data_IF_851032202262
#
_entry.id   IF_851032202262
#
_cell.length_a   1.000
_cell.length_b   1.000
_cell.length_c   1.000
_cell.angle_alpha   90.00
_cell.angle_beta   90.00
_cell.angle_gamma   90.00
#
_symmetry.space_group_name_H-M   'P 1'
#
loop_
_entity.id
_entity.type
_entity.pdbx_description
1 polymer ?
#
# COMPACT_ATOMS: atom_id res chain seq x y z
N UNK A 1 14.06 16.68 0.56
CA UNK A 1 14.72 17.42 -0.77
C UNK A 1 13.14 16.57 -1.60
N UNK A 2 12.78 17.63 -1.99
CA UNK A 2 11.28 16.83 -2.53
C UNK A 2 11.81 16.13 -3.77
N UNK A 3 11.60 14.93 -3.83
CA UNK A 3 11.59 13.94 -5.06
C UNK A 3 10.87 14.49 -6.19
N UNK A 4 11.34 15.02 -7.33
CA UNK A 4 9.87 14.98 -8.39
C UNK A 4 9.15 14.24 -8.64
N UNK A 5 7.72 15.00 -8.74
CA UNK A 5 6.15 13.98 -9.11
C UNK A 5 6.96 12.54 -9.86
N UNK A 6 7.20 12.74 -10.68
CA UNK A 6 7.77 11.84 -11.78
C UNK A 6 8.55 11.03 -11.76
N UNK A 7 9.64 11.55 -11.01
CA UNK A 7 10.64 10.43 -10.48
C UNK A 7 10.05 8.91 -9.31
N UNK A 8 9.30 10.06 -8.30
CA UNK A 8 8.38 9.40 -7.22
C UNK A 8 7.51 7.46 -7.85
N UNK A 9 6.63 8.67 -9.01
CA UNK A 9 5.94 7.58 -9.13
C UNK A 9 6.52 6.37 -10.24
N UNK A 10 7.58 6.59 -10.74
CA UNK A 10 8.20 5.73 -11.27
C UNK A 10 9.33 4.63 -10.08
N UNK A 11 9.19 4.87 -9.32
CA UNK A 11 9.82 4.49 -8.25
C UNK A 11 8.51 2.99 -7.59
N UNK A 12 7.97 3.84 -7.38
CA UNK A 12 6.13 3.03 -6.84
C UNK A 12 5.87 2.04 -7.99
N UNK A 13 5.97 2.81 -9.38
CA UNK A 13 5.27 2.15 -10.03
C UNK A 13 6.66 0.26 -10.25
N UNK A 14 7.82 0.70 -10.25
CA UNK A 14 9.02 -0.42 -10.47
C UNK A 14 8.82 -1.16 -9.34
N UNK A 15 8.41 -0.83 -8.01
CA UNK A 15 8.33 -1.61 -6.77
C UNK A 15 6.97 -2.00 -6.71
N UNK A 16 5.91 -1.73 -7.40
CA UNK A 16 4.69 -2.20 -7.63
C UNK A 16 4.58 -3.37 -8.57
N UNK A 17 5.68 -2.94 -9.51
CA UNK A 17 5.65 -4.33 -10.41
C UNK A 17 6.88 -5.59 -9.72
N UNK A 18 7.60 -5.22 -9.14
CA UNK A 18 8.62 -6.33 -8.47
C UNK A 18 7.60 -6.88 -7.27
N UNK A 19 6.47 -6.73 -6.96
CA UNK A 19 5.54 -7.53 -6.28
C UNK A 19 4.45 -8.23 -7.08
N UNK A 20 4.17 -7.98 -8.53
CA UNK A 20 4.00 -9.03 -9.20
C UNK A 20 5.11 -9.93 -9.91
N UNK A 21 6.22 -9.77 -10.05
CA UNK A 21 7.25 -10.52 -10.24
C UNK A 21 7.53 -11.45 -9.36
N UNK A 22 7.84 -11.17 -7.96
CA UNK A 22 7.63 -12.17 -6.59
C UNK A 22 6.35 -12.45 -6.24
N UNK A 23 5.46 -12.53 -6.61
CA UNK A 23 4.17 -13.30 -6.27
C UNK A 23 4.18 -14.68 -6.64
N UNK A 24 3.56 -15.56 -5.72
CA UNK A 24 3.36 -17.06 -5.83
C UNK A 24 2.75 -17.22 -7.20
N UNK A 25 3.26 -18.60 -7.46
CA UNK A 25 2.54 -18.84 -9.70
C UNK A 25 1.23 -18.77 -9.04
N UNK A 26 0.67 -19.01 -8.28
CA UNK A 26 -1.06 -19.48 -7.63
C UNK A 26 -1.46 -18.07 -8.35
N UNK A 27 -1.06 -16.95 -8.03
CA UNK A 27 -1.56 -15.53 -8.43
C UNK A 27 -1.15 -14.20 -9.16
N UNK A 28 -0.89 -15.68 -10.35
CA UNK A 28 -0.69 -15.04 -11.87
C UNK A 28 -1.79 -14.13 -12.10
N UNK A 29 -1.52 -13.25 -13.05
CA UNK A 29 -2.67 -12.36 -13.36
C UNK A 29 -4.02 -11.85 -12.08
N UNK A 30 -3.82 -12.30 -11.10
CA UNK A 30 -4.89 -11.92 -10.06
C UNK A 30 -4.31 -10.44 -9.83
N UNK A 31 -2.94 -10.24 -9.89
CA UNK A 31 -2.75 -8.61 -9.45
C UNK A 31 -2.57 -7.62 -10.18
N UNK A 32 -4.04 -6.97 -10.67
CA UNK A 32 -4.44 -6.59 -11.92
C UNK A 32 -4.77 -5.17 -11.76
N UNK A 33 -4.59 -4.71 -10.31
CA UNK A 33 -4.94 -3.29 -10.04
C UNK A 33 -6.22 -2.85 -9.44
N UNK A 34 -7.01 -4.11 -9.33
CA UNK A 34 -8.73 -3.91 -9.28
C UNK A 34 -8.89 -4.12 -7.87
N UNK A 35 -9.86 -3.44 -7.08
CA UNK A 35 -10.34 -3.81 -5.54
C UNK A 35 -9.78 -5.16 -5.21
N UNK A 36 -10.15 -6.11 -5.96
CA UNK A 36 -10.55 -7.43 -5.68
C UNK A 36 -8.86 -8.12 -5.38
N UNK A 37 -7.63 -7.21 -6.33
CA UNK A 37 -6.23 -7.40 -6.49
C UNK A 37 -5.92 -6.92 -5.05
N UNK A 38 -6.28 -6.42 -4.12
CA UNK A 38 -6.05 -6.13 -2.68
C UNK A 38 -5.80 -7.56 -1.58
N UNK A 39 -7.59 -8.15 -1.76
CA UNK A 39 -7.79 -9.58 -1.21
C UNK A 39 -6.64 -10.41 -1.62
N UNK A 40 -6.43 -10.39 -3.18
CA UNK A 40 -5.16 -11.30 -3.38
C UNK A 40 -3.56 -10.70 -2.41
N UNK A 41 -4.08 -9.79 -2.66
CA UNK A 41 -2.13 -8.84 -1.41
C UNK A 41 -2.56 -9.94 -0.21
N UNK A 42 -3.72 -9.38 0.60
CA UNK A 42 -3.94 -10.14 1.78
C UNK A 42 -3.60 -11.62 1.84
N UNK A 43 -4.00 -11.96 0.89
CA UNK A 43 -4.20 -13.68 1.03
C UNK A 43 -2.35 -14.30 0.97
N UNK A 44 -1.56 -13.06 -0.29
CA UNK A 44 -0.20 -13.22 -0.35
C UNK A 44 0.74 -13.14 1.34
N UNK A 45 0.39 -12.41 1.54
CA UNK A 45 0.91 -11.87 2.97
C UNK A 45 0.98 -12.60 3.83
N UNK A 46 -0.68 -13.08 4.14
CA UNK A 46 -0.68 -14.08 4.93
C UNK A 46 -0.22 -15.14 4.81
N UNK A 47 0.02 -15.80 3.47
CA UNK A 47 0.55 -17.24 2.85
C UNK A 47 2.26 -17.17 3.36
N UNK A 48 3.12 -15.83 3.33
CA UNK A 48 4.37 -15.29 4.08
C UNK A 48 4.24 -15.78 5.08
N UNK A 49 3.52 -14.69 5.95
CA UNK A 49 3.66 -14.60 7.41
C UNK A 49 3.35 -16.24 8.49
N UNK A 50 2.90 -16.79 7.84
CA UNK A 50 2.68 -18.83 8.01
C UNK A 50 3.86 -19.25 8.28
N UNK A 51 4.91 -18.45 7.27
CA UNK A 51 6.15 -19.25 6.73
C UNK A 51 7.24 -18.72 7.46
N UNK A 52 7.20 -17.81 8.37
CA UNK A 52 7.63 -17.17 8.83
C UNK A 52 8.47 -17.11 9.98
N UNK A 53 9.28 -17.85 9.84
CA UNK A 53 10.01 -18.67 11.17
C UNK A 53 11.26 -17.60 11.28
N UNK A 54 12.17 -16.88 10.37
CA UNK A 54 12.74 -15.95 10.42
C UNK A 54 12.94 -15.23 9.43
N UNK A 55 12.25 -13.87 8.94
CA UNK A 55 12.09 -12.87 7.95
C UNK A 55 13.44 -11.89 8.42
N UNK A 56 14.69 -11.97 8.08
CA UNK A 56 15.52 -11.05 8.22
C UNK A 56 14.77 -9.66 7.54
N UNK A 57 15.47 -8.34 8.65
CA UNK A 57 15.21 -6.70 8.34
C UNK A 57 14.69 -6.35 6.77
N UNK A 58 15.85 -7.21 6.62
CA UNK A 58 16.19 -6.07 4.86
C UNK A 58 15.26 -6.55 3.85
N UNK A 59 15.04 -7.97 4.07
CA UNK A 59 13.35 -8.63 3.35
C UNK A 59 12.21 -8.57 3.85
N UNK A 60 12.20 -8.23 5.06
CA UNK A 60 10.92 -7.17 5.54
C UNK A 60 10.41 -6.11 4.78
N UNK A 61 11.57 -4.98 5.03
CA UNK A 61 11.68 -3.64 4.30
C UNK A 61 11.59 -4.12 2.71
N UNK A 62 11.90 -5.42 2.44
CA UNK A 62 11.92 -5.34 0.16
C UNK A 62 10.18 -5.17 0.57
N UNK A 63 9.69 -6.67 1.03
CA UNK A 63 8.15 -6.96 0.61
C UNK A 63 7.55 -5.59 0.84
N UNK A 64 7.88 -4.95 1.83
CA UNK A 64 7.07 -3.92 2.17
C UNK A 64 6.64 -2.76 1.67
N UNK A 65 8.15 -2.45 0.78
CA UNK A 65 8.31 -1.59 -0.35
C UNK A 65 7.35 -2.21 -1.55
N UNK A 66 7.75 -3.60 -1.79
CA UNK A 66 6.75 -3.71 -2.92
C UNK A 66 5.79 -3.66 -3.37
N UNK A 67 4.69 -4.63 -1.67
CA UNK A 67 3.17 -5.20 -1.97
C UNK A 67 2.80 -3.63 -1.42
N UNK A 68 3.53 -2.52 -0.51
CA UNK A 68 2.81 -1.27 -0.23
C UNK A 68 3.01 -0.41 -0.97
N UNK A 69 3.83 -0.35 -2.26
CA UNK A 69 3.78 0.29 -3.52
C UNK A 69 2.40 -0.03 -4.60
N UNK A 70 2.19 -1.44 -4.44
CA UNK A 70 1.60 -2.14 -5.32
C UNK A 70 0.20 -1.88 -4.73
N UNK A 71 -0.21 -1.45 -3.30
CA UNK A 71 -1.12 -0.83 -2.73
C UNK A 71 -1.67 0.27 -2.64
N UNK A 72 -0.45 1.40 -2.81
CA UNK A 72 -0.71 2.80 -3.19
C UNK A 72 -1.11 2.97 -4.24
N UNK A 73 -0.02 2.23 -5.74
CA UNK A 73 -0.63 2.56 -6.64
C UNK A 73 -1.96 2.14 -7.68
N UNK A 74 -2.42 0.83 -6.50
CA UNK A 74 -4.25 0.57 -6.43
C UNK A 74 -5.21 1.44 -6.24
N UNK A 75 -4.79 2.41 -5.27
CA UNK A 75 -5.89 2.62 -4.62
C UNK A 75 -5.60 4.26 -5.65
N UNK A 76 -4.40 4.73 -5.66
CA UNK A 76 -4.29 5.76 -7.10
C UNK A 76 -5.44 5.55 -7.95
N UNK A 77 -4.95 4.19 -8.75
CA UNK A 77 -6.00 3.71 -9.67
C UNK A 77 -7.13 3.85 -9.10
N UNK A 78 -7.99 3.57 -8.14
CA UNK A 78 -9.59 3.77 -8.28
C UNK A 78 -9.77 5.27 -7.43
N UNK A 79 -9.28 5.82 -6.55
CA UNK A 79 -9.60 7.08 -5.77
C UNK A 79 -9.08 8.22 -6.54
N UNK A 80 -7.89 8.24 -7.43
CA UNK A 80 -7.15 9.50 -7.81
C UNK A 80 -6.05 9.65 -6.96
N UNK A 81 -5.72 10.89 -6.36
CA UNK A 81 -5.07 11.60 -5.82
C UNK A 81 -3.26 11.45 -6.08
N UNK A 82 -2.23 12.54 -4.98
CA UNK A 82 -1.37 12.26 -5.65
C UNK A 82 -0.34 12.01 -4.59
N UNK A 83 1.08 11.50 -4.85
CA UNK A 83 2.11 11.00 -4.62
C UNK A 83 2.92 11.70 -4.06
N UNK A 84 3.22 11.68 -2.49
CA UNK A 84 4.55 12.05 -1.53
C UNK A 84 5.17 11.50 -1.04
N UNK A 85 6.69 12.11 -0.87
CA UNK A 85 7.58 11.70 -0.04
C UNK A 85 7.36 11.75 1.41
N UNK A 86 6.94 10.59 2.20
CA UNK A 86 6.83 11.40 3.88
C UNK A 86 8.15 11.10 4.42
N UNK A 87 8.90 12.72 4.73
CA UNK A 87 10.13 12.44 5.15
C UNK A 87 10.11 11.76 7.02
N UNK A 88 9.23 12.00 7.62
CA UNK A 88 9.14 11.28 8.69
C UNK A 88 9.07 10.08 8.59
N UNK A 89 8.77 9.30 8.38
CA UNK A 89 8.18 7.64 7.74
C UNK A 89 9.25 6.75 7.16
N UNK A 90 9.92 7.44 5.99
CA UNK A 90 10.99 7.46 5.35
C UNK A 90 9.95 6.38 4.19
N UNK A 91 8.80 6.88 3.51
CA UNK A 91 8.29 6.35 2.89
C UNK A 91 6.94 6.82 1.96
N UNK A 92 6.93 6.42 0.91
CA UNK A 92 5.82 7.63 -0.35
C UNK A 92 4.45 7.09 0.50
N UNK A 93 3.39 8.19 0.31
CA UNK A 93 2.53 8.70 0.91
C UNK A 93 1.35 8.77 -0.64
N UNK A 94 0.32 8.41 -0.77
CA UNK A 94 -1.28 9.25 -1.64
C UNK A 94 -1.78 10.11 -0.30
N UNK A 95 -2.17 11.05 -1.36
CA UNK A 95 -3.06 11.92 -0.54
C UNK A 95 -3.83 12.20 -1.54
N UNK A 96 -5.24 12.22 -1.18
CA UNK A 96 -6.82 12.18 -2.09
C UNK A 96 -7.45 13.20 -0.87
N UNK A 97 -8.61 13.33 -2.17
CA UNK A 97 -9.84 14.54 -2.08
C UNK A 97 -9.47 15.75 -1.93
N UNK A 98 -8.70 16.81 -1.69
CA UNK A 98 -8.22 18.08 -1.98
C UNK A 98 -8.85 19.00 -2.79
N UNK A 99 -9.30 19.82 -2.63
CA UNK A 99 -9.06 20.93 -1.39
C UNK A 99 -9.66 20.64 -0.45
N UNK A 100 -11.15 19.94 -0.78
CA UNK A 100 -12.64 20.03 0.40
C UNK A 100 -12.30 19.00 1.44
N UNK A 101 -11.18 17.62 1.64
CA UNK A 101 -10.58 17.07 2.27
C UNK A 101 -8.98 16.58 2.46
N UNK A 102 -8.21 16.13 3.24
CA UNK A 102 -7.09 16.01 3.00
C UNK A 102 -6.98 14.08 3.42
N UNK A 103 -7.21 13.00 2.70
CA UNK A 103 -6.73 11.77 3.59
C UNK A 103 -5.44 11.33 2.59
N UNK A 104 -4.61 10.90 3.40
CA UNK A 104 -3.57 10.43 3.30
C UNK A 104 -3.22 9.47 3.72
N UNK A 105 -3.03 8.11 2.81
CA UNK A 105 -2.72 6.40 2.68
C UNK A 105 -1.21 6.38 2.63
N UNK A 106 -0.43 5.82 3.52
CA UNK A 106 0.63 4.98 4.03
C UNK A 106 0.69 3.60 3.93
N UNK A 107 1.09 2.69 3.48
CA UNK A 107 0.85 1.13 3.58
C UNK A 107 1.94 0.50 4.48
N UNK A 108 3.37 0.88 4.02
CA UNK A 108 4.23 -0.53 3.92
C UNK A 108 4.30 -1.07 5.96
N UNK A 109 3.81 -0.18 6.81
CA UNK A 109 3.70 -0.59 7.91
C UNK A 109 2.93 -1.45 8.26
N UNK A 110 1.37 -1.13 7.36
CA UNK A 110 0.51 -1.99 7.73
C UNK A 110 1.37 -4.18 7.12
N UNK A 111 1.75 -3.44 5.54
CA UNK A 111 2.60 -4.91 5.24
C UNK A 111 3.88 -5.43 6.24
N UNK A 112 4.36 -4.82 6.80
CA UNK A 112 5.33 -5.34 8.07
C UNK A 112 4.57 -5.86 8.93
N UNK A 113 3.48 -5.21 9.91
CA UNK A 113 2.79 -5.71 11.18
C UNK A 113 2.27 -7.30 10.44
N UNK A 114 1.47 -6.79 9.14
CA UNK A 114 0.52 -8.59 8.52
C UNK A 114 1.64 -9.44 8.37
N UNK A 115 3.17 -9.22 7.58
CA UNK A 115 3.81 -10.24 7.70
C UNK A 115 4.36 -10.59 8.83
N UNK A 116 4.47 -9.93 9.85
CA UNK A 116 5.01 -10.45 11.28
C UNK A 116 3.80 -10.94 12.03
N UNK A 117 2.73 -11.30 11.76
CA UNK A 117 1.46 -12.00 12.13
C UNK A 117 0.63 -11.35 12.81
N UNK A 118 0.75 -10.01 12.93
CA UNK A 118 -0.34 -9.06 13.22
C UNK A 118 -1.76 -8.87 12.58
N UNK A 119 -2.58 -9.33 13.20
CA UNK A 119 -4.08 -9.41 12.42
C UNK A 119 -5.33 -8.38 12.64
N UNK A 120 -4.43 -7.40 13.58
CA UNK A 120 -4.78 -5.68 12.96
C UNK A 120 -4.51 -5.11 12.14
N UNK A 121 -3.39 -5.61 11.11
CA UNK A 121 -2.99 -5.36 10.17
C UNK A 121 -3.60 -5.64 8.96
N UNK A 122 -4.92 -6.14 8.83
CA UNK A 122 -5.54 -6.85 7.55
C UNK A 122 -5.55 -6.05 6.86
N UNK A 123 -4.69 -6.53 5.39
CA UNK A 123 -4.47 -5.03 4.46
C UNK A 123 -6.39 -4.68 3.68
N UNK A 124 -6.75 -6.01 3.51
CA UNK A 124 -7.74 -5.90 3.03
C UNK A 124 -8.94 -4.86 3.65
N UNK A 125 -9.03 -4.89 5.01
CA UNK A 125 -9.97 -4.12 5.65
C UNK A 125 -9.66 -2.90 6.01
N UNK A 126 -8.27 -2.81 6.19
CA UNK A 126 -7.35 -1.11 6.36
C UNK A 126 -7.59 -0.67 4.96
N UNK A 127 -7.62 -0.55 3.65
CA UNK A 127 -7.82 -0.30 2.74
C UNK A 127 -9.46 -0.48 2.28
N UNK A 128 -10.24 -0.99 2.46
CA UNK A 128 -11.80 -0.75 2.82
C UNK A 128 -12.14 0.36 3.28
N UNK A 129 -11.52 0.52 4.76
CA UNK A 129 -11.99 1.73 5.61
C UNK A 129 -11.23 2.74 4.77
N UNK A 130 -10.37 3.00 4.11
CA UNK A 130 -9.36 4.46 3.63
C UNK A 130 -10.36 4.40 2.69
N UNK A 131 -11.24 3.62 1.90
CA UNK A 131 -11.91 3.46 0.39
C UNK A 131 -13.34 4.36 0.86
N UNK A 132 -13.91 3.61 1.80
CA UNK A 132 -15.10 4.44 2.95
C UNK A 132 -14.79 6.00 2.70
N UNK A 133 -14.00 6.75 3.45
CA UNK A 133 -13.25 8.20 3.80
C UNK A 133 -13.53 8.62 2.58
N UNK A 134 -12.75 7.88 1.14
CA UNK A 134 -12.48 8.89 0.27
C UNK A 134 -13.44 9.05 -0.85
N UNK A 135 -15.08 7.94 -0.56
CA UNK A 135 -15.99 7.73 -1.69
C UNK A 135 -16.79 9.22 -1.10
N UNK A 136 -16.73 9.52 0.07
CA UNK A 136 -17.48 10.69 0.52
C UNK A 136 -16.89 11.50 1.76
N UNK A 137 -15.75 12.25 1.97
CA UNK A 137 -14.81 12.86 2.23
C UNK A 137 -16.23 13.91 3.22
N UNK A 138 -16.23 13.97 4.32
CA UNK A 138 -16.39 15.19 4.87
C UNK A 138 -15.74 16.14 4.99
N UNK A 139 -16.02 17.62 4.81
CA UNK A 139 -15.31 18.78 4.45
C UNK A 139 -14.57 19.59 5.60
N UNK A 140 -13.12 19.63 5.36
CA UNK A 140 -12.46 19.90 6.45
C UNK A 140 -11.66 18.77 7.00
N UNK A 141 -11.95 17.30 6.79
CA UNK A 141 -11.42 16.21 7.73
C UNK A 141 -9.91 16.69 6.91
N UNK A 142 -8.83 16.02 7.84
CA UNK A 142 -7.45 15.92 7.87
C UNK A 142 -7.75 14.30 8.77
N UNK A 143 -7.31 13.57 7.74
CA UNK A 143 -7.24 11.88 8.07
C UNK A 143 -6.23 11.10 7.51
N UNK A 144 -5.17 10.29 8.51
CA UNK A 144 -4.19 9.70 7.83
C UNK A 144 -4.41 7.93 8.25
N UNK A 145 -4.00 6.85 7.33
CA UNK A 145 -4.17 5.77 7.42
C UNK A 145 -3.06 5.46 7.37
N UNK A 146 -2.31 4.53 7.92
CA UNK A 146 -0.67 4.26 8.59
C UNK A 146 -0.46 2.87 9.28
#
# INVERSE_FOLDING_TARGET
MTEPKNELYQEIEAWAQNAILHSPKWSINQLDYSEKSITVVEMIIGELAEKNFSIAEEQLNMIAQEYGCYLLLTAHKIYGGEFYWNEEFQQPMLICCEPDAMIVLMTWNKVKGRLLGDKADHIAYFLDEFGKATFQPEKGIHVVYL
#
